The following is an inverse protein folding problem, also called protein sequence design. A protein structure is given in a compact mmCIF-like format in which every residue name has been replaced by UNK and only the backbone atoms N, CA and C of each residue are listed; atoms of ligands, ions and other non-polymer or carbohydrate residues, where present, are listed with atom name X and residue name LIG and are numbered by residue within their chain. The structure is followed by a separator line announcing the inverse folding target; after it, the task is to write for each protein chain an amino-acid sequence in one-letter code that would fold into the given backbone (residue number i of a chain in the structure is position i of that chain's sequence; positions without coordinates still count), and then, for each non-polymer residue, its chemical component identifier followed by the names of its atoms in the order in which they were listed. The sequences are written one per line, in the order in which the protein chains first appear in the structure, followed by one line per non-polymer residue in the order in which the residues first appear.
data_IF_520360298996
#
_entry.id   IF_520360298996
#
_cell.length_a   1.000
_cell.length_b   1.000
_cell.length_c   1.000
_cell.angle_alpha   90.00
_cell.angle_beta   90.00
_cell.angle_gamma   90.00
#
_symmetry.space_group_name_H-M   'P 1'
#
loop_
_entity.id
_entity.type
_entity.pdbx_description
1 polymer ?
#
# COMPACT_ATOMS: atom_id res chain seq x y z
N UNK A 1 -10.21 -17.82 13.01
CA UNK A 1 -9.58 -16.80 12.91
C UNK A 1 -8.87 -16.85 11.68
N UNK A 2 -8.03 -17.48 11.41
CA UNK A 2 -7.57 -17.57 9.89
C UNK A 2 -8.87 -17.25 8.86
N UNK A 3 -10.05 -17.71 8.91
CA UNK A 3 -11.25 -17.15 8.24
C UNK A 3 -12.23 -15.95 8.21
N UNK A 4 -11.84 -15.08 9.71
CA UNK A 4 -12.68 -14.09 10.30
C UNK A 4 -12.27 -13.15 8.99
N UNK A 5 -13.51 -12.32 8.61
CA UNK A 5 -13.70 -10.84 8.13
C UNK A 5 -13.87 -10.05 8.99
N UNK A 6 -12.75 -10.27 10.07
CA UNK A 6 -13.27 -9.35 11.01
C UNK A 6 -11.26 -8.01 11.39
N UNK A 7 -11.64 -7.02 11.60
CA UNK A 7 -10.26 -6.19 11.61
C UNK A 7 -9.38 -6.80 12.41
N UNK A 8 -9.69 -7.62 13.74
CA UNK A 8 -9.03 -8.53 14.81
C UNK A 8 -8.29 -9.34 13.54
N UNK A 9 -8.82 -9.55 12.37
CA UNK A 9 -7.88 -10.93 11.48
C UNK A 9 -6.39 -9.91 10.74
N UNK A 10 -5.33 -10.02 11.13
CA UNK A 10 -4.34 -9.62 10.36
C UNK A 10 -3.81 -9.17 8.92
N UNK A 11 -4.53 -11.08 8.47
CA UNK A 11 -4.57 -11.22 6.51
C UNK A 11 -5.91 -10.07 6.17
N UNK A 12 -6.80 -10.20 6.68
CA UNK A 12 -7.83 -9.46 6.34
C UNK A 12 -8.17 -7.91 6.16
N UNK A 13 -7.34 -7.76 7.62
CA UNK A 13 -6.68 -5.99 7.44
C UNK A 13 -6.01 -5.97 6.44
N UNK A 14 -4.93 -6.29 5.92
CA UNK A 14 -3.77 -6.19 5.08
C UNK A 14 -4.37 -6.15 3.74
N UNK A 15 -5.41 -7.63 3.35
CA UNK A 15 -5.97 -7.39 2.16
C UNK A 15 -7.15 -6.44 2.13
N UNK A 16 -7.26 -5.54 3.22
CA UNK A 16 -8.37 -4.65 3.01
C UNK A 16 -7.65 -3.28 2.64
N UNK A 17 -6.61 -3.35 2.88
CA UNK A 17 -5.52 -2.37 2.74
C UNK A 17 -5.69 -2.42 1.16
N UNK A 18 -4.87 -3.72 0.55
CA UNK A 18 -4.60 -3.67 -1.14
C UNK A 18 -6.05 -3.28 -1.49
N UNK A 19 -6.75 -4.15 -1.09
CA UNK A 19 -8.39 -3.53 -2.23
C UNK A 19 -8.79 -2.09 -2.19
N UNK A 20 -8.59 -1.58 -1.11
CA UNK A 20 -8.89 0.08 -1.19
C UNK A 20 -7.73 0.45 -2.28
N UNK A 21 -6.93 0.64 -1.68
CA UNK A 21 -5.71 1.07 -3.13
C UNK A 21 -5.90 0.79 -4.52
N UNK A 22 -6.35 -0.71 -4.65
CA UNK A 22 -6.99 -0.78 -5.97
C UNK A 22 -8.20 -0.43 -6.45
N UNK A 23 -9.22 0.04 -5.46
CA UNK A 23 -10.26 0.49 -5.69
C UNK A 23 -10.38 2.38 -5.97
N UNK A 24 -9.12 2.74 -5.65
CA UNK A 24 -8.94 3.84 -5.86
C UNK A 24 -8.56 4.62 -7.44
N UNK A 25 -8.14 3.57 -8.12
CA UNK A 25 -7.70 3.05 -9.80
C UNK A 25 -9.29 2.81 -10.43
N UNK A 26 -9.88 1.60 -9.45
CA UNK A 26 -11.05 1.73 -10.26
C UNK A 26 -12.37 3.10 -10.03
N UNK A 27 -11.75 3.27 -8.77
CA UNK A 27 -13.56 4.60 -9.28
C UNK A 27 -12.60 5.86 -9.59
N UNK A 28 -11.53 6.13 -10.28
CA UNK A 28 -11.11 7.20 -11.48
C UNK A 28 -11.24 6.66 -12.17
N UNK A 29 -11.33 5.66 -12.79
CA UNK A 29 -11.49 4.77 -14.24
C UNK A 29 -9.99 5.09 -15.00
N UNK A 30 -8.95 4.25 -13.53
CA UNK A 30 -7.45 4.27 -14.36
C UNK A 30 -7.37 3.48 -14.33
N UNK A 31 -5.83 3.20 -15.37
CA UNK A 31 -5.37 1.81 -15.65
C UNK A 31 -3.99 1.77 -14.87
N UNK A 32 -3.93 1.09 -13.38
CA UNK A 32 -3.19 1.21 -12.20
C UNK A 32 -1.23 1.33 -12.93
N UNK A 33 -1.23 0.46 -14.16
CA UNK A 33 0.22 0.01 -15.06
C UNK A 33 0.03 1.50 -15.57
N UNK A 34 -0.61 2.55 -16.13
CA UNK A 34 -0.77 3.88 -16.33
C UNK A 34 0.41 4.70 -15.90
N UNK A 35 0.31 4.57 -14.25
CA UNK A 35 1.02 5.89 -13.72
C UNK A 35 2.37 5.45 -13.53
N UNK A 36 2.45 6.45 -14.17
CA UNK A 36 4.55 6.59 -14.09
C UNK A 36 4.56 7.60 -12.88
N UNK A 37 6.07 7.24 -12.52
CA UNK A 37 6.72 8.15 -11.69
C UNK A 37 7.36 9.35 -12.66
N UNK A 38 7.43 9.30 -13.60
CA UNK A 38 7.86 10.08 -14.71
C UNK A 38 7.13 11.21 -14.52
N UNK A 39 7.70 13.00 -14.77
CA UNK A 39 7.34 14.09 -14.38
C UNK A 39 6.54 14.60 -13.17
N UNK A 40 6.53 13.81 -11.82
CA UNK A 40 5.86 13.74 -11.37
C UNK A 40 6.22 14.76 -10.00
N UNK A 41 5.75 15.53 -9.48
CA UNK A 41 5.92 17.01 -8.40
C UNK A 41 5.89 15.85 -7.47
N UNK A 42 6.48 14.75 -6.84
CA UNK A 42 6.55 14.75 -5.28
C UNK A 42 7.06 15.20 -4.17
N UNK A 43 7.14 16.64 -4.38
CA UNK A 43 7.56 18.02 -3.36
C UNK A 43 5.98 18.27 -2.50
N UNK A 44 4.60 17.59 -3.45
CA UNK A 44 3.84 18.21 -3.34
C UNK A 44 2.84 17.19 -1.94
N UNK A 45 3.71 16.04 -1.82
CA UNK A 45 3.23 15.02 -0.89
C UNK A 45 3.93 15.69 0.42
N UNK A 46 3.62 16.54 1.02
CA UNK A 46 4.19 17.08 2.32
C UNK A 46 3.22 16.69 3.98
N UNK A 47 1.70 15.89 3.11
CA UNK A 47 1.22 15.56 5.01
C UNK A 47 2.20 14.58 5.60
N UNK A 48 1.83 14.50 7.09
CA UNK A 48 2.93 13.25 7.80
C UNK A 48 2.38 12.41 7.37
N UNK A 49 1.51 11.59 6.81
CA UNK A 49 0.80 10.57 6.93
C UNK A 49 1.23 9.46 5.59
N UNK A 50 1.27 10.61 4.23
CA UNK A 50 2.33 10.64 2.77
C UNK A 50 3.29 10.32 3.29
N UNK A 51 4.45 10.98 4.15
CA UNK A 51 5.59 10.76 4.35
C UNK A 51 5.66 9.63 5.39
N UNK A 52 4.96 9.37 6.06
CA UNK A 52 5.50 8.26 6.95
C UNK A 52 4.87 6.65 6.02
N UNK A 53 3.60 7.06 4.98
CA UNK A 53 3.50 5.65 4.04
C UNK A 53 4.93 5.50 2.99
N UNK A 54 5.33 7.04 2.80
CA UNK A 54 6.72 6.99 1.75
C UNK A 54 7.45 5.92 2.21
N UNK A 55 8.07 6.36 3.38
CA UNK A 55 9.01 5.55 4.46
C UNK A 55 8.59 4.07 4.68
N UNK A 56 7.74 3.74 5.07
CA UNK A 56 7.31 2.22 4.96
C UNK A 56 7.65 1.34 3.66
N UNK A 57 6.99 2.30 2.43
CA UNK A 57 7.47 1.71 0.99
C UNK A 57 8.71 1.76 0.96
N UNK A 58 9.55 2.60 0.81
CA UNK A 58 10.65 2.39 0.81
C UNK A 58 12.04 0.96 1.30
N UNK A 59 11.37 1.14 2.67
CA UNK A 59 11.71 -0.22 3.47
C UNK A 59 12.23 -1.51 3.00
N UNK A 60 10.75 -1.51 2.24
CA UNK A 60 10.75 -2.86 1.94
C UNK A 60 11.28 -3.77 1.01
N UNK A 61 12.25 -3.43 0.65
CA UNK A 61 13.46 -3.83 -0.28
C UNK A 61 14.29 -4.71 0.98
N UNK A 62 14.82 -3.91 1.44
CA UNK A 62 15.92 -3.97 2.53
C UNK A 62 15.70 -4.40 3.83
N UNK A 63 14.28 -4.67 3.91
CA UNK A 63 13.61 -5.57 4.81
C UNK A 63 13.18 -7.07 4.33
N UNK A 64 13.05 -7.13 3.13
CA UNK A 64 12.67 -8.52 1.92
C UNK A 64 14.23 -9.34 2.28
N UNK A 65 14.94 -8.40 1.65
CA UNK A 65 16.71 -9.14 1.87
C UNK A 65 16.90 -9.87 3.35
N UNK A 66 16.70 -9.51 4.38
CA UNK A 66 17.32 -9.22 5.65
C UNK A 66 16.35 -10.38 5.96
N UNK A 67 15.00 -10.64 5.82
CA UNK A 67 13.88 -11.52 6.43
C UNK A 67 14.43 -13.14 5.22
N UNK A 68 14.89 -12.74 4.54
CA UNK A 68 15.02 -13.84 3.46
C UNK A 68 16.47 -14.61 3.73
N UNK A 69 18.05 -13.31 4.27
CA UNK A 69 18.70 -14.10 4.99
C UNK A 69 18.92 -14.51 6.22
N UNK A 70 18.01 -14.33 6.93
CA UNK A 70 17.40 -14.76 8.24
C UNK A 70 16.76 -16.29 8.64
N UNK A 71 16.00 -16.00 7.63
CA UNK A 71 14.87 -17.30 7.33
C UNK A 71 13.60 -17.06 8.89
N UNK A 72 13.42 -15.44 8.66
CA UNK A 72 12.25 -15.10 9.30
C UNK A 72 11.12 -14.67 8.45
N UNK A 73 10.58 -15.35 7.92
CA UNK A 73 8.84 -14.46 7.10
C UNK A 73 8.04 -14.30 7.71
N UNK A 74 8.19 -14.40 9.79
CA UNK A 74 7.28 -13.83 10.32
C UNK A 74 7.87 -12.18 10.07
N UNK A 75 8.88 -11.68 10.28
CA UNK A 75 9.09 -9.71 9.74
C UNK A 75 8.00 -9.88 8.75
N UNK A 76 8.46 -10.06 7.78
CA UNK A 76 7.19 -9.77 6.50
C UNK A 76 6.11 -9.68 6.70
N UNK A 77 5.17 -10.59 7.36
CA UNK A 77 3.75 -10.46 8.49
C UNK A 77 3.56 -9.15 8.75
N UNK A 78 4.67 -8.87 9.73
CA UNK A 78 4.58 -7.56 10.81
C UNK A 78 5.04 -6.54 10.22
N UNK A 79 5.88 -6.27 9.06
CA UNK A 79 5.77 -4.83 7.98
C UNK A 79 4.66 -5.24 7.27
N UNK A 80 4.41 -6.20 7.21
CA UNK A 80 2.39 -6.06 6.10
C UNK A 80 1.17 -5.38 6.96
N UNK A 81 1.28 -5.68 8.22
CA UNK A 81 0.42 -5.33 8.86
C UNK A 81 0.74 -3.62 9.43
N UNK A 82 2.20 -3.26 9.24
CA UNK A 82 1.80 -1.80 10.08
C UNK A 82 1.82 -1.37 8.89
N UNK A 83 2.60 -1.38 7.57
CA UNK A 83 2.01 -1.13 6.51
C UNK A 83 0.90 -0.75 5.82
N UNK A 84 0.06 -1.42 6.30
CA UNK A 84 -1.51 -1.84 5.83
C UNK A 84 -2.14 -0.63 6.82
N UNK A 85 -1.73 -0.44 8.23
CA UNK A 85 -2.33 0.47 9.19
C UNK A 85 -1.87 2.00 8.40
N UNK A 86 -0.42 2.35 7.95
CA UNK A 86 -0.42 3.36 7.41
C UNK A 86 -1.24 3.71 6.43
N UNK A 87 -1.74 2.88 5.50
CA UNK A 87 -2.15 2.81 4.20
C UNK A 87 -3.74 3.46 4.58
N UNK A 88 -4.36 2.45 5.11
CA UNK A 88 -5.69 2.89 6.00
C UNK A 88 -5.84 4.25 6.31
N UNK A 89 -4.78 4.74 7.53
CA UNK A 89 -4.83 6.37 7.95
C UNK A 89 -4.85 7.05 6.96
N UNK A 90 -3.70 6.87 6.11
CA UNK A 90 -3.58 7.85 4.84
C UNK A 90 -4.77 7.96 4.04
N UNK A 91 -5.20 6.67 3.72
CA UNK A 91 -6.34 6.43 2.88
C UNK A 91 -7.79 7.44 3.37
N UNK A 92 -8.05 7.17 4.97
CA UNK A 92 -8.96 7.86 5.45
C UNK A 92 -8.89 9.48 5.77
N UNK A 93 -7.34 9.89 5.40
CA UNK A 93 -6.91 11.05 5.65
C UNK A 93 -7.42 12.16 4.44
N UNK A 94 -6.78 11.55 3.80
CA UNK A 94 -6.59 12.29 2.18
C UNK A 94 -6.88 11.70 0.88
N UNK A 95 -7.82 12.71 0.17
CA UNK A 95 -8.34 12.74 -1.39
C UNK A 95 -7.31 12.61 -2.10
N UNK A 96 -7.43 10.79 -2.81
CA UNK A 96 -6.69 10.53 -3.60
C UNK A 96 -7.17 11.90 -5.32
N UNK A 97 -8.28 11.22 -5.39
CA UNK A 97 -9.06 11.84 -6.58
C UNK A 97 -9.72 13.00 -6.75
N UNK A 98 -10.21 14.18 -7.69
CA UNK A 98 -10.66 15.20 -7.58
C UNK A 98 -9.63 16.50 -6.52
N UNK A 99 -8.59 16.64 -6.94
CA UNK A 99 -7.36 17.51 -6.30
C UNK A 99 -6.94 18.07 -7.43
N UNK A 100 -5.78 18.95 -7.20
CA UNK A 100 -5.05 20.11 -8.12
C UNK A 100 -4.55 18.35 -8.92
N UNK A 101 -4.18 18.99 -10.04
CA UNK A 101 -3.59 17.80 -10.84
C UNK A 101 -2.09 17.42 -10.61
N UNK A 102 -1.20 17.64 -9.98
CA UNK A 102 -0.13 17.51 -9.30
C UNK A 102 0.02 17.09 -8.43
N UNK A 103 -0.78 16.98 -7.40
CA UNK A 103 -1.42 16.58 -6.30
C UNK A 103 -1.97 14.86 -6.45
N UNK A 104 -3.12 14.91 -7.50
CA UNK A 104 -3.79 13.65 -7.96
C UNK A 104 -2.72 12.66 -8.52
N UNK A 105 -1.84 13.35 -9.45
CA UNK A 105 -0.82 12.58 -10.42
C UNK A 105 -0.07 11.92 -8.59
N UNK A 106 0.67 12.67 -7.74
CA UNK A 106 1.75 12.25 -6.84
C UNK A 106 1.04 11.24 -5.80
N UNK A 107 -0.08 11.57 -5.68
CA UNK A 107 -1.43 10.51 -4.56
C UNK A 107 -1.71 9.31 -5.47
N UNK A 108 -1.64 9.08 -6.84
CA UNK A 108 -2.17 8.26 -7.76
C UNK A 108 -0.48 7.26 -7.47
N UNK A 109 0.33 7.75 -7.80
CA UNK A 109 2.11 7.21 -7.78
C UNK A 109 2.20 6.61 -6.29
N UNK A 110 1.57 7.20 -5.11
CA UNK A 110 1.94 6.72 -3.81
C UNK A 110 1.00 5.60 -3.61
N UNK A 111 -0.50 5.63 -4.16
CA UNK A 111 -1.21 4.47 -4.17
C UNK A 111 -0.86 3.58 -4.57
N UNK A 112 -0.17 3.75 -5.89
CA UNK A 112 0.21 2.55 -7.18
C UNK A 112 1.30 1.55 -6.04
N UNK A 113 2.36 2.45 -5.03
CA UNK A 113 3.41 1.87 -4.68
C UNK A 113 3.34 1.22 -3.80
N UNK A 114 1.49 1.60 -2.47
CA UNK A 114 1.14 0.88 -1.71
C UNK A 114 0.80 -0.57 -2.43
N UNK A 115 -0.10 -0.70 -3.16
CA UNK A 115 -0.87 -1.40 -4.14
C UNK A 115 0.60 -2.42 -4.56
N UNK A 116 1.42 -2.14 -4.78
CA UNK A 116 2.68 -3.10 -5.61
C UNK A 116 3.04 -3.77 -4.26
N UNK A 117 3.47 -3.13 -3.09
CA UNK A 117 4.12 -3.21 -1.97
C UNK A 117 3.72 -4.80 -1.09
N UNK A 118 2.19 -4.40 -0.89
CA UNK A 118 1.36 -5.29 -0.08
C UNK A 118 0.64 -6.52 -0.94
N UNK A 119 0.76 -6.33 -2.00
CA UNK A 119 0.78 -7.72 -3.13
C UNK A 119 1.86 -8.84 -2.83
N UNK A 120 2.86 -7.88 -3.29
CA UNK A 120 3.99 -8.83 -3.57
C UNK A 120 4.66 -9.13 -1.65
N UNK A 121 4.34 -8.53 -1.17
CA UNK A 121 4.44 -9.10 0.92
C UNK A 121 3.17 -10.15 1.03
N UNK A 122 2.48 -10.30 0.35
CA UNK A 122 1.30 -11.23 0.41
C UNK A 122 1.42 -12.29 -0.23
N UNK A 123 2.30 -12.40 -1.03
CA UNK A 123 2.31 -12.92 -2.46
C UNK A 123 3.65 -14.04 -2.07
N UNK A 124 4.80 -13.38 -1.05
CA UNK A 124 5.85 -14.16 -0.14
C UNK A 124 5.36 -14.84 0.66
N UNK A 125 4.03 -14.32 1.33
CA UNK A 125 3.55 -15.14 2.46
C UNK A 125 2.70 -16.38 1.93
N UNK A 126 2.34 -16.27 0.41
CA UNK A 126 1.56 -17.43 0.06
C UNK A 126 0.11 -17.40 0.33
N UNK A 127 -0.40 -15.50 0.19
CA UNK A 127 -1.68 -15.08 0.97
C UNK A 127 -1.95 -14.51 -0.57
N UNK A 128 -3.47 -14.77 -0.66
CA UNK A 128 -4.21 -14.12 -1.94
C UNK A 128 -4.16 -12.75 -1.29
N UNK A 129 -3.95 -11.55 -2.30
CA UNK A 129 -4.00 -10.15 -2.70
C UNK A 129 -5.04 -10.21 -3.62
N UNK A 130 -6.60 -9.64 -2.57
CA UNK A 130 -7.84 -9.52 -3.37
C UNK A 130 -7.61 -8.25 -3.89
N UNK A 131 -8.46 -7.67 -5.25
CA UNK A 131 -8.53 -6.46 -5.38
C UNK A 131 -9.80 -5.77 -5.11
N UNK A 132 -10.70 -6.44 -4.65
CA UNK A 132 -12.14 -6.35 -4.20
C UNK A 132 -12.12 -6.90 -2.54
N UNK A 133 -12.75 -6.48 -1.89
CA UNK A 133 -13.55 -6.91 -1.10
C UNK A 133 -14.86 -6.52 -0.01
#
# INVERSE_FOLDING_TARGET
LAASQSEENPVYYIQMAHARMCGIFRVGGIDPASVSAEGVKFEVLSEPEEQELIKALLDFPALVESAAETLEPHRIANYLLETARLAHLWYHKHHVLEQAEDVTRARLALARGAQIVLRNGMRMLGVTAPERM
#
